data_IF_688041228433
#
_entry.id   IF_688041228433
#
_cell.length_a   1.000
_cell.length_b   1.000
_cell.length_c   1.000
_cell.angle_alpha   90.00
_cell.angle_beta   90.00
_cell.angle_gamma   90.00
#
_symmetry.space_group_name_H-M   'P 1'
#
loop_
_entity.id
_entity.type
_entity.pdbx_description
1 polymer ?
#
# COMPACT_ATOMS: atom_id res chain seq x y z
N UNK A 1 64.93 -48.05 -60.01
CA UNK A 1 64.27 -47.77 -61.27
C UNK A 1 63.04 -48.05 -61.38
N UNK A 2 62.68 -46.77 -61.63
CA UNK A 2 61.12 -47.12 -62.22
C UNK A 2 59.75 -47.65 -62.08
N UNK A 3 58.77 -47.48 -61.35
CA UNK A 3 57.25 -47.35 -62.00
C UNK A 3 56.70 -47.91 -60.87
N UNK A 4 55.47 -47.18 -59.98
CA UNK A 4 54.32 -46.60 -61.11
C UNK A 4 52.97 -48.18 -60.56
N UNK A 5 51.94 -47.60 -59.45
CA UNK A 5 50.86 -48.24 -59.82
C UNK A 5 50.15 -48.36 -58.45
N UNK A 6 49.31 -47.02 -58.48
CA UNK A 6 47.97 -46.89 -58.20
C UNK A 6 47.13 -47.90 -57.47
N UNK A 7 46.46 -47.98 -56.05
CA UNK A 7 45.17 -48.04 -55.88
C UNK A 7 44.41 -47.55 -55.18
N UNK A 8 43.44 -46.47 -55.58
CA UNK A 8 42.18 -46.16 -54.62
C UNK A 8 41.67 -46.69 -53.15
N UNK A 9 41.37 -45.79 -52.39
CA UNK A 9 40.83 -46.13 -51.38
C UNK A 9 39.83 -45.01 -51.13
N UNK A 10 38.25 -45.19 -51.02
CA UNK A 10 37.65 -44.20 -50.88
C UNK A 10 37.30 -43.77 -49.18
N UNK A 11 37.13 -42.18 -49.61
CA UNK A 11 36.97 -41.49 -48.56
C UNK A 11 35.75 -41.95 -47.85
N UNK A 12 35.48 -42.46 -46.58
CA UNK A 12 34.41 -42.02 -45.91
C UNK A 12 34.21 -41.12 -44.79
N UNK A 13 33.83 -40.06 -45.22
CA UNK A 13 33.19 -38.92 -43.70
C UNK A 13 32.31 -39.49 -43.20
N UNK A 14 32.90 -39.65 -42.10
CA UNK A 14 31.73 -39.71 -41.22
C UNK A 14 31.65 -38.42 -40.29
N UNK A 15 30.63 -38.19 -40.42
CA UNK A 15 30.11 -36.57 -40.58
C UNK A 15 29.59 -37.03 -38.35
N UNK A 16 30.22 -36.68 -37.57
CA UNK A 16 30.06 -36.68 -35.93
C UNK A 16 28.73 -35.58 -35.81
N UNK A 17 27.37 -36.38 -35.82
CA UNK A 17 26.42 -35.62 -35.57
C UNK A 17 26.69 -35.20 -33.88
N UNK A 18 27.20 -34.28 -33.75
CA UNK A 18 27.43 -33.09 -32.43
C UNK A 18 26.01 -33.21 -31.97
N UNK A 19 25.28 -33.91 -31.03
CA UNK A 19 23.72 -33.79 -30.67
C UNK A 19 24.00 -32.75 -29.26
N UNK A 20 23.37 -31.11 -29.56
CA UNK A 20 23.28 -30.45 -28.30
C UNK A 20 22.82 -30.96 -27.37
N UNK A 21 23.77 -31.08 -26.23
CA UNK A 21 23.29 -31.18 -24.92
C UNK A 21 22.49 -29.90 -24.45
N UNK A 22 21.29 -29.61 -24.85
CA UNK A 22 20.12 -28.52 -24.08
C UNK A 22 20.57 -28.96 -22.71
N UNK A 23 20.87 -28.26 -22.19
CA UNK A 23 21.49 -27.84 -20.64
C UNK A 23 19.89 -27.20 -20.21
N UNK A 24 19.39 -28.13 -20.04
CA UNK A 24 18.04 -27.48 -18.77
C UNK A 24 18.94 -26.76 -18.08
N UNK A 25 18.05 -25.43 -18.01
CA UNK A 25 17.88 -24.51 -16.84
C UNK A 25 17.01 -24.81 -15.86
N UNK A 26 17.68 -25.66 -15.10
CA UNK A 26 17.06 -26.05 -13.17
C UNK A 26 16.76 -24.51 -12.80
N UNK A 27 15.14 -24.64 -12.99
CA UNK A 27 14.99 -23.45 -12.27
C UNK A 27 15.38 -23.40 -10.96
N UNK A 28 15.72 -22.84 -10.48
CA UNK A 28 16.43 -22.47 -9.13
C UNK A 28 15.48 -22.73 -8.22
N UNK A 29 14.93 -23.97 -7.10
CA UNK A 29 13.60 -23.94 -6.32
C UNK A 29 14.12 -22.79 -5.75
N UNK A 30 13.27 -21.83 -5.79
CA UNK A 30 12.98 -20.97 -4.82
C UNK A 30 12.20 -21.41 -3.50
N UNK A 31 12.67 -21.23 -2.64
CA UNK A 31 12.20 -21.52 -1.11
C UNK A 31 11.86 -20.68 -0.37
N UNK A 32 11.12 -21.08 0.54
CA UNK A 32 10.67 -19.86 1.88
C UNK A 32 11.56 -19.45 2.34
N UNK A 33 11.41 -18.16 2.77
CA UNK A 33 12.20 -17.47 3.71
C UNK A 33 11.75 -17.56 4.91
N UNK A 34 12.92 -18.18 5.93
CA UNK A 34 13.26 -18.31 7.24
C UNK A 34 12.98 -17.22 7.82
N UNK A 35 11.93 -17.09 9.14
CA UNK A 35 11.61 -15.79 10.12
C UNK A 35 11.59 -16.60 11.35
N UNK A 36 12.86 -16.18 12.00
CA UNK A 36 12.88 -16.90 13.43
C UNK A 36 12.82 -15.62 14.55
N UNK A 37 12.48 -15.75 15.62
CA UNK A 37 12.13 -15.26 16.72
C UNK A 37 13.40 -15.03 17.77
N UNK A 38 14.37 -15.46 17.22
CA UNK A 38 16.28 -15.20 17.49
C UNK A 38 15.72 -13.94 16.95
N UNK A 39 16.07 -13.55 15.62
CA UNK A 39 16.24 -12.25 14.70
C UNK A 39 15.19 -11.28 15.31
N UNK A 40 14.21 -11.39 15.96
CA UNK A 40 13.18 -10.42 16.38
C UNK A 40 13.55 -9.93 17.93
N UNK A 41 13.94 -10.97 18.73
CA UNK A 41 14.60 -10.92 20.21
C UNK A 41 15.93 -9.71 20.20
N UNK A 42 16.61 -10.53 19.35
CA UNK A 42 18.27 -9.63 18.24
C UNK A 42 18.26 -8.48 18.54
N UNK A 43 17.00 -7.91 17.48
CA UNK A 43 16.73 -6.41 16.93
C UNK A 43 16.22 -5.59 18.02
N UNK A 44 15.38 -6.37 19.00
CA UNK A 44 14.96 -5.54 20.24
C UNK A 44 15.90 -4.97 21.18
N UNK A 45 16.79 -5.95 21.45
CA UNK A 45 18.27 -5.96 22.35
C UNK A 45 18.85 -4.54 21.94
N UNK A 46 19.34 -4.95 20.60
CA UNK A 46 20.37 -3.83 20.40
C UNK A 46 19.90 -2.23 20.69
N UNK A 47 21.20 -2.23 21.35
CA UNK A 47 21.13 -0.51 21.33
C UNK A 47 21.40 -0.19 20.20
N UNK A 48 20.85 1.12 19.90
CA UNK A 48 21.83 2.01 18.67
C UNK A 48 21.56 3.45 19.19
N UNK A 49 22.43 4.42 18.92
CA UNK A 49 22.67 5.88 18.84
C UNK A 49 22.19 6.44 17.83
N UNK A 50 21.11 5.60 16.81
CA UNK A 50 20.41 6.47 16.01
C UNK A 50 19.42 7.81 16.78
N UNK A 51 19.65 9.17 16.49
CA UNK A 51 18.70 10.28 17.09
C UNK A 51 17.53 10.10 15.87
N UNK A 52 16.68 9.37 16.89
CA UNK A 52 15.33 9.36 15.94
C UNK A 52 14.58 10.25 15.83
N UNK A 53 15.03 11.66 16.91
CA UNK A 53 14.79 12.86 17.22
C UNK A 53 14.53 14.17 15.95
N UNK A 54 15.85 13.25 14.99
CA UNK A 54 16.56 14.47 13.49
C UNK A 54 15.75 13.22 12.68
N UNK A 55 15.56 13.85 11.83
CA UNK A 55 14.41 13.24 10.44
C UNK A 55 15.34 12.85 9.58
N UNK A 56 16.86 13.64 9.49
CA UNK A 56 17.88 13.33 8.55
C UNK A 56 18.98 12.74 8.42
N UNK A 57 19.23 12.28 10.46
CA UNK A 57 19.58 10.74 10.35
C UNK A 57 18.67 9.60 10.50
N UNK A 58 17.57 9.49 10.65
CA UNK A 58 16.10 8.80 10.83
C UNK A 58 16.12 8.18 8.68
N UNK A 59 16.44 9.31 7.78
CA UNK A 59 16.35 9.10 6.55
C UNK A 59 17.87 8.55 5.86
N UNK A 60 19.08 9.09 6.43
CA UNK A 60 20.03 8.56 6.08
C UNK A 60 19.97 7.23 6.33
N UNK A 61 19.69 7.00 7.91
CA UNK A 61 19.56 5.55 8.16
C UNK A 61 19.27 4.40 7.24
N UNK A 62 17.56 4.76 6.87
CA UNK A 62 16.66 3.93 6.03
C UNK A 62 17.30 3.97 4.48
N UNK A 63 17.55 4.99 3.67
CA UNK A 63 18.36 4.90 2.48
C UNK A 63 19.64 4.18 2.38
N UNK A 64 20.43 4.26 3.29
CA UNK A 64 22.14 2.91 3.73
C UNK A 64 21.55 1.88 3.54
N UNK A 65 20.41 1.30 4.65
CA UNK A 65 19.80 0.11 4.78
C UNK A 65 19.19 -0.30 3.35
N UNK A 66 18.63 0.28 2.82
CA UNK A 66 18.00 -0.14 0.91
C UNK A 66 19.15 -0.96 0.33
N UNK A 67 19.04 -1.80 -0.55
CA UNK A 67 19.67 -1.78 -1.96
C UNK A 67 19.85 -0.76 -2.83
N UNK A 68 20.48 -0.66 -3.95
CA UNK A 68 20.45 0.48 -5.26
C UNK A 68 19.48 0.55 -5.64
N UNK A 69 18.40 -0.71 -5.74
CA UNK A 69 16.92 -0.36 -6.17
C UNK A 69 16.21 -0.96 -5.50
N UNK A 70 14.77 -0.58 -5.65
CA UNK A 70 13.68 -1.26 -4.60
C UNK A 70 12.48 -1.15 -5.49
N UNK A 71 11.42 -2.36 -5.56
CA UNK A 71 9.97 -1.66 -6.05
C UNK A 71 9.07 -1.20 -4.63
N UNK A 72 8.59 -0.06 -5.11
CA UNK A 72 7.65 0.19 -4.47
C UNK A 72 6.01 -0.61 -5.06
N UNK A 73 5.35 -1.42 -4.66
CA UNK A 73 4.41 -2.04 -4.85
C UNK A 73 3.09 -1.73 -5.02
N UNK A 74 2.77 -0.85 -3.89
CA UNK A 74 1.33 -0.11 -3.54
C UNK A 74 1.24 1.17 -4.47
N UNK A 75 -0.06 1.17 -5.37
CA UNK A 75 -0.75 1.77 -6.28
C UNK A 75 -0.38 3.30 -6.06
N UNK A 76 -0.44 3.82 -4.85
CA UNK A 76 -1.13 5.32 -4.48
C UNK A 76 1.14 5.69 -4.16
N UNK A 77 2.17 4.90 -4.35
CA UNK A 77 3.26 5.07 -4.53
C UNK A 77 3.98 5.37 -2.93
N UNK A 78 3.70 4.92 -1.95
CA UNK A 78 3.94 4.11 -0.79
C UNK A 78 5.06 2.88 -0.48
N UNK A 79 6.12 3.62 -0.32
CA UNK A 79 7.45 2.42 0.15
C UNK A 79 7.74 2.67 1.78
N UNK A 80 6.88 1.72 2.38
CA UNK A 80 6.44 1.10 3.30
C UNK A 80 7.81 0.48 4.24
N UNK A 81 8.33 1.09 5.31
CA UNK A 81 9.25 0.33 6.03
C UNK A 81 9.32 0.39 7.73
N UNK A 82 9.77 -0.77 8.07
CA UNK A 82 9.74 -0.99 9.63
C UNK A 82 11.17 -0.95 10.49
N UNK A 83 11.62 -0.78 11.29
CA UNK A 83 12.83 -1.11 11.95
C UNK A 83 12.28 -0.87 13.43
N UNK A 84 13.54 -1.59 14.78
CA UNK A 84 13.31 -1.57 15.93
C UNK A 84 14.39 -0.24 16.51
N UNK A 85 13.74 0.71 17.07
CA UNK A 85 15.40 1.36 17.69
C UNK A 85 15.09 1.35 19.03
N UNK A 86 15.86 0.69 19.80
CA UNK A 86 15.97 1.06 21.14
C UNK A 86 14.88 -0.16 22.27
N UNK A 87 13.93 -0.99 21.36
CA UNK A 87 13.15 -1.58 21.85
C UNK A 87 12.07 -1.30 21.86
N UNK A 88 11.36 0.22 20.64
CA UNK A 88 10.77 0.41 20.04
C UNK A 88 10.58 0.31 18.96
N UNK A 89 9.14 -0.32 18.17
CA UNK A 89 9.16 -0.72 16.73
C UNK A 89 8.58 0.68 16.17
N UNK A 90 9.00 1.05 15.14
CA UNK A 90 8.98 2.09 14.39
C UNK A 90 8.44 1.85 12.78
N UNK A 91 7.32 2.15 12.21
CA UNK A 91 6.79 2.51 10.90
C UNK A 91 7.12 3.07 10.31
N UNK A 92 6.93 3.84 9.00
CA UNK A 92 7.05 4.58 8.22
C UNK A 92 7.19 4.59 6.71
N UNK A 93 6.99 5.53 5.97
CA UNK A 93 7.47 5.61 4.94
C UNK A 93 7.74 6.45 4.05
N UNK A 94 8.21 6.09 2.80
CA UNK A 94 8.94 7.49 1.83
C UNK A 94 7.65 7.27 0.64
N UNK A 95 6.87 8.25 0.33
CA UNK A 95 5.99 8.35 -0.56
C UNK A 95 6.22 9.19 -1.67
N UNK A 96 6.88 8.91 -2.91
CA UNK A 96 6.45 8.97 -4.18
C UNK A 96 5.18 10.20 -5.02
N UNK A 97 4.27 10.55 -4.29
CA UNK A 97 2.97 11.35 -4.49
C UNK A 97 2.97 11.66 -5.92
N UNK A 98 2.07 11.01 -7.04
CA UNK A 98 1.22 11.94 -7.49
C UNK A 98 1.36 13.37 -8.19
N UNK A 99 1.41 14.31 -6.91
CA UNK A 99 1.63 15.77 -7.21
C UNK A 99 3.20 16.32 -6.83
N UNK A 100 3.72 16.02 -6.56
CA UNK A 100 5.01 16.20 -5.62
C UNK A 100 6.45 15.59 -6.43
N UNK A 101 6.36 14.15 -6.71
CA UNK A 101 7.31 13.47 -7.52
C UNK A 101 8.24 13.86 -8.41
N UNK A 102 7.14 14.75 -9.61
CA UNK A 102 7.82 15.62 -10.81
C UNK A 102 8.21 17.04 -10.38
N UNK A 103 8.15 17.73 -9.37
CA UNK A 103 8.67 18.65 -8.15
C UNK A 103 9.58 18.77 -8.09
N UNK A 104 10.45 17.07 -7.34
CA UNK A 104 11.85 16.89 -7.03
C UNK A 104 11.71 16.99 -5.58
N UNK A 105 10.00 16.15 -4.90
CA UNK A 105 9.61 16.06 -3.59
C UNK A 105 9.60 14.81 -3.54
N UNK A 106 9.77 14.39 -1.81
CA UNK A 106 8.87 13.25 -1.45
C UNK A 106 8.00 13.42 -0.02
N UNK A 107 7.23 12.95 0.03
CA UNK A 107 6.77 12.76 1.58
C UNK A 107 7.92 11.44 2.41
N UNK A 108 8.39 12.15 3.25
CA UNK A 108 8.61 11.07 3.79
C UNK A 108 7.76 11.07 5.59
N UNK A 109 7.59 10.03 6.38
CA UNK A 109 7.48 9.50 7.36
C UNK A 109 7.81 8.68 8.27
N UNK A 110 7.71 8.83 9.49
CA UNK A 110 8.29 7.89 10.42
C UNK A 110 7.59 7.91 12.50
N UNK A 111 7.04 7.17 13.03
CA UNK A 111 6.37 6.86 14.31
C UNK A 111 6.30 6.02 14.91
N UNK A 112 5.84 5.44 15.91
CA UNK A 112 5.96 4.41 16.52
C UNK A 112 4.69 3.75 16.39
N UNK A 113 4.78 2.64 16.40
CA UNK A 113 3.75 1.67 15.52
C UNK A 113 2.71 1.60 16.72
N UNK A 114 1.38 1.52 16.05
CA UNK A 114 0.41 1.83 16.87
C UNK A 114 0.03 0.48 17.40
N UNK A 115 0.17 0.00 18.78
CA UNK A 115 -0.66 -0.93 19.39
C UNK A 115 -1.55 -0.46 20.21
N UNK A 116 -2.61 -1.97 20.58
CA UNK A 116 -3.37 -1.31 21.34
C UNK A 116 -3.59 -0.74 23.18
N UNK A 117 -2.65 -1.03 23.59
CA UNK A 117 -2.77 -0.69 24.78
C UNK A 117 -1.30 0.31 25.09
N UNK A 118 -0.62 0.69 24.00
CA UNK A 118 -0.07 2.34 24.11
C UNK A 118 -0.31 2.87 22.79
N UNK A 119 -0.55 4.39 22.91
CA UNK A 119 -1.03 4.94 22.15
C UNK A 119 -0.32 6.34 21.66
N UNK A 120 1.07 6.83 20.70
CA UNK A 120 1.86 7.55 20.65
C UNK A 120 1.16 8.37 19.82
N UNK A 121 0.57 9.91 19.25
CA UNK A 121 0.03 10.53 18.58
C UNK A 121 1.16 11.45 17.81
N UNK A 122 2.34 11.03 18.34
CA UNK A 122 3.35 12.11 17.74
C UNK A 122 3.81 10.97 16.33
N UNK A 123 3.28 12.26 15.11
CA UNK A 123 3.94 11.81 14.11
C UNK A 123 5.26 12.64 13.19
N UNK A 124 5.84 12.26 12.91
CA UNK A 124 7.27 12.73 12.16
C UNK A 124 7.26 12.67 10.94
N UNK A 125 6.47 13.85 10.37
CA UNK A 125 6.10 14.01 9.32
C UNK A 125 6.99 15.00 8.03
N UNK A 126 7.83 14.90 7.07
CA UNK A 126 8.37 16.07 6.07
C UNK A 126 8.08 15.44 4.41
N UNK A 127 7.58 16.99 4.02
CA UNK A 127 7.98 16.88 2.90
C UNK A 127 9.03 17.41 2.61
N UNK A 128 10.41 16.66 1.71
CA UNK A 128 11.29 16.74 1.30
C UNK A 128 11.85 17.08 0.09
N UNK A 129 12.90 18.08 0.10
CA UNK A 129 13.18 18.76 -1.41
C UNK A 129 14.44 18.85 -1.53
N UNK A 130 14.90 19.61 -2.40
CA UNK A 130 16.17 20.51 -2.45
C UNK A 130 16.59 21.26 -1.11
N UNK A 131 15.76 21.77 -0.51
CA UNK A 131 15.73 22.76 0.72
C UNK A 131 16.28 21.63 1.76
N UNK A 132 15.98 20.56 1.43
CA UNK A 132 16.20 20.16 2.65
C UNK A 132 17.59 18.45 2.33
N UNK A 133 18.25 19.19 0.96
CA UNK A 133 19.79 18.29 0.90
C UNK A 133 19.34 17.24 0.08
N UNK A 134 17.90 17.00 0.03
CA UNK A 134 17.30 15.79 -0.82
C UNK A 134 17.12 15.88 -2.25
N UNK A 135 17.99 14.94 -2.80
CA UNK A 135 17.30 15.30 -4.52
C UNK A 135 16.58 14.16 -4.88
N UNK A 136 15.63 14.57 -5.76
CA UNK A 136 14.28 13.53 -6.22
C UNK A 136 14.64 13.52 -7.94
N UNK A 137 14.58 12.31 -8.13
CA UNK A 137 15.05 12.56 -9.66
C UNK A 137 14.26 11.54 -10.59
N UNK A 138 13.29 11.53 -11.59
CA UNK A 138 12.64 11.23 -12.20
C UNK A 138 14.06 10.92 -13.65
N UNK A 139 13.73 9.62 -13.47
CA UNK A 139 14.90 8.79 -14.32
C UNK A 139 13.98 8.27 -15.37
N UNK A 140 12.98 7.79 -14.98
CA UNK A 140 11.69 7.33 -16.17
C UNK A 140 10.14 7.36 -15.31
N UNK A 141 9.31 7.13 -16.71
CA UNK A 141 7.85 7.27 -16.00
C UNK A 141 7.65 7.16 -14.54
N UNK A 142 8.17 5.72 -14.28
CA UNK A 142 7.94 4.99 -13.41
C UNK A 142 8.89 4.63 -12.93
N UNK A 143 10.01 5.25 -12.52
CA UNK A 143 11.31 5.45 -11.80
C UNK A 143 11.93 6.89 -11.74
N UNK A 144 12.20 6.63 -10.11
CA UNK A 144 12.30 8.02 -9.64
C UNK A 144 13.96 7.81 -8.59
N UNK A 145 14.83 8.39 -8.51
CA UNK A 145 15.63 8.07 -7.58
C UNK A 145 16.21 9.06 -6.30
N UNK A 146 16.22 8.79 -5.21
CA UNK A 146 16.40 9.38 -4.06
C UNK A 146 17.81 9.33 -3.55
N UNK A 147 18.28 10.42 -4.06
CA UNK A 147 19.85 11.02 -3.43
C UNK A 147 20.02 11.46 -2.08
N UNK A 148 20.41 11.18 -0.96
CA UNK A 148 20.62 12.26 0.07
C UNK A 148 22.00 11.41 0.67
N UNK A 149 22.71 12.29 1.32
CA UNK A 149 23.91 12.51 2.05
C UNK A 149 24.97 11.65 1.29
N UNK A 150 25.13 12.04 -0.41
CA UNK A 150 25.62 10.72 -1.21
C UNK A 150 25.37 9.58 -1.49
N UNK A 151 24.37 8.80 -1.03
CA UNK A 151 23.44 7.47 -0.99
C UNK A 151 22.08 8.16 -1.93
N UNK A 152 22.41 7.16 -3.13
CA UNK A 152 21.02 7.33 -4.00
C UNK A 152 20.15 5.89 -4.34
N UNK A 153 18.97 5.63 -4.05
CA UNK A 153 18.34 4.29 -4.09
C UNK A 153 17.29 5.53 -5.52
N UNK A 154 16.97 3.85 -6.03
CA UNK A 154 16.10 3.54 -7.00
C UNK A 154 15.22 3.21 -6.72
N UNK A 155 13.57 3.99 -6.46
CA UNK A 155 12.97 3.37 -6.48
C UNK A 155 11.62 3.29 -7.51
N UNK A 156 11.41 2.21 -7.81
CA UNK A 156 10.64 1.42 -9.33
C UNK A 156 9.20 1.55 -8.78
N UNK A 157 8.28 2.08 -9.22
CA UNK A 157 6.83 2.23 -8.99
C UNK A 157 5.74 0.95 -9.47
N UNK A 158 5.15 1.00 -9.02
CA UNK A 158 4.75 0.10 -9.66
C UNK A 158 3.83 -0.28 -11.12
N UNK A 159 4.20 -0.60 -11.97
CA UNK A 159 3.73 -0.54 -13.33
C UNK A 159 2.46 -1.93 -13.73
N UNK A 160 1.29 -1.22 -13.75
CA UNK A 160 0.27 -1.85 -13.90
C UNK A 160 -0.38 -1.49 -15.56
N UNK A 161 0.16 -0.67 -15.65
CA UNK A 161 -0.58 0.01 -17.29
C UNK A 161 -1.64 -1.15 -18.16
N UNK A 162 -0.47 -2.37 -18.24
CA UNK A 162 -1.15 -3.78 -19.47
C UNK A 162 -2.25 -4.09 -18.25
N UNK A 163 -2.48 -3.83 -17.05
CA UNK A 163 -3.38 -4.58 -16.11
C UNK A 163 -4.80 -3.80 -16.63
N UNK A 164 -5.54 -4.78 -16.91
CA UNK A 164 -7.57 -4.94 -17.35
C UNK A 164 -7.70 -5.88 -16.83
N UNK A 165 -9.21 -5.48 -16.69
CA UNK A 165 -10.16 -6.66 -16.58
C UNK A 165 -10.13 -7.65 -17.52
N UNK A 166 -9.96 -9.11 -17.53
CA UNK A 166 -10.26 -9.97 -18.71
C UNK A 166 -12.09 -9.82 -19.09
N UNK A 167 -12.40 -10.64 -20.20
CA UNK A 167 -13.74 -10.32 -20.48
C UNK A 167 -14.46 -10.84 -19.53
N UNK A 168 -15.49 -10.16 -19.22
CA UNK A 168 -16.64 -10.73 -18.56
C UNK A 168 -16.60 -10.37 -17.07
N UNK A 169 -15.45 -9.48 -16.90
CA UNK A 169 -15.61 -9.16 -15.52
C UNK A 169 -15.79 -8.10 -15.15
N UNK A 170 -16.11 -7.38 -16.13
CA UNK A 170 -16.58 -6.33 -16.19
C UNK A 170 -18.07 -6.05 -16.80
N UNK A 171 -19.07 -5.58 -15.68
CA UNK A 171 -20.28 -6.03 -16.72
C UNK A 171 -21.09 -4.33 -17.08
N UNK A 172 -22.12 -4.70 -18.38
CA UNK A 172 -22.32 -3.60 -18.94
C UNK A 172 -23.05 -2.68 -18.14
N UNK A 173 -22.16 -1.28 -18.72
CA UNK A 173 -22.15 0.21 -17.90
C UNK A 173 -21.88 0.23 -16.89
N UNK A 174 -20.33 -0.84 -16.35
CA UNK A 174 -19.86 -0.14 -15.04
C UNK A 174 -18.18 0.22 -15.78
N UNK A 175 -17.66 1.40 -15.04
CA UNK A 175 -17.02 2.22 -15.30
C UNK A 175 -15.56 1.39 -14.32
N UNK A 176 -14.16 1.08 -15.91
CA UNK A 176 -13.60 0.41 -15.00
C UNK A 176 -12.47 1.99 -14.62
N UNK A 177 -12.30 1.92 -13.27
CA UNK A 177 -11.18 3.33 -12.63
C UNK A 177 -9.38 2.94 -12.85
N UNK A 178 -8.99 1.81 -12.39
CA UNK A 178 -7.90 1.50 -12.82
C UNK A 178 -7.50 -0.18 -11.91
N UNK A 179 -6.41 0.04 -12.23
CA UNK A 179 -6.11 -1.13 -11.40
C UNK A 179 -5.15 -0.76 -9.99
N UNK A 180 -5.65 -1.70 -9.02
CA UNK A 180 -4.80 -1.12 -7.48
C UNK A 180 -4.08 -2.47 -7.21
N UNK A 181 -3.18 -2.05 -6.68
CA UNK A 181 -2.31 -2.91 -5.76
C UNK A 181 -2.18 -2.69 -4.67
N UNK A 182 -2.26 -2.86 -3.64
CA UNK A 182 -2.56 -2.81 -1.97
C UNK A 182 -1.32 -3.41 -1.19
N UNK A 183 -0.95 -2.74 -0.33
CA UNK A 183 0.27 -2.95 0.44
C UNK A 183 -0.08 -4.66 1.18
N UNK A 184 -1.29 -4.85 1.13
CA UNK A 184 -1.47 -6.59 1.47
C UNK A 184 -0.49 -6.94 0.38
N UNK A 185 -0.76 -6.89 -0.68
CA UNK A 185 0.19 -7.93 -1.83
C UNK A 185 -0.92 -8.35 -2.73
N UNK A 186 -2.22 -7.64 -2.82
CA UNK A 186 -3.78 -8.07 -3.82
C UNK A 186 -3.79 -6.86 -4.16
N UNK A 187 -4.02 -7.54 -5.65
CA UNK A 187 -4.40 -6.77 -6.83
C UNK A 187 -6.05 -6.88 -7.23
N UNK A 188 -6.36 -5.30 -7.21
CA UNK A 188 -7.75 -5.51 -7.78
C UNK A 188 -7.85 -4.16 -9.05
N UNK A 189 -9.07 -4.70 -9.53
CA UNK A 189 -9.69 -3.76 -10.37
C UNK A 189 -11.15 -2.54 -9.71
N UNK A 190 -10.47 -1.40 -9.15
CA UNK A 190 -11.38 -0.67 -9.06
C UNK A 190 -12.58 -0.14 -10.01
N UNK A 191 -13.59 -0.33 -9.59
CA UNK A 191 -15.02 -0.49 -10.69
C UNK A 191 -15.99 0.33 -9.90
N UNK A 192 -16.54 1.46 -10.89
CA UNK A 192 -17.49 2.48 -10.32
C UNK A 192 -19.02 1.53 -11.09
N UNK A 193 -19.87 1.47 -10.47
CA UNK A 193 -21.31 1.25 -11.27
C UNK A 193 -21.84 2.47 -10.96
N UNK A 194 -22.01 2.97 -12.31
CA UNK A 194 -22.94 4.11 -12.24
C UNK A 194 -24.47 4.46 -12.37
N UNK A 195 -25.34 3.35 -12.39
CA UNK A 195 -26.67 3.02 -12.13
C UNK A 195 -26.87 2.78 -10.33
N UNK A 196 -25.79 2.07 -9.84
CA UNK A 196 -26.12 1.90 -8.72
C UNK A 196 -25.30 2.83 -7.56
N UNK A 197 -24.42 4.03 -8.17
CA UNK A 197 -23.42 5.05 -7.38
C UNK A 197 -22.98 3.82 -6.53
N UNK A 198 -22.61 2.81 -6.58
CA UNK A 198 -21.62 1.83 -5.47
C UNK A 198 -19.87 1.75 -6.24
N UNK A 199 -19.08 1.54 -5.50
CA UNK A 199 -17.52 1.13 -5.72
C UNK A 199 -17.33 -0.23 -5.83
N UNK A 200 -16.80 -0.92 -6.40
CA UNK A 200 -16.41 -2.65 -5.92
C UNK A 200 -14.75 -2.71 -5.68
N UNK A 201 -14.31 -2.90 -5.28
CA UNK A 201 -13.26 -3.76 -5.35
C UNK A 201 -12.94 -5.35 -5.72
N UNK A 202 -12.35 -5.42 -7.20
CA UNK A 202 -12.77 -6.39 -8.18
C UNK A 202 -11.51 -7.64 -7.65
N UNK A 203 -11.21 -8.81 -7.53
CA UNK A 203 -9.95 -9.12 -6.99
C UNK A 203 -9.20 -9.49 -8.52
N UNK A 204 -8.11 -9.25 -8.78
CA UNK A 204 -7.31 -9.13 -9.60
C UNK A 204 -6.58 -10.79 -9.81
N UNK A 205 -7.30 -11.64 -10.54
CA UNK A 205 -7.00 -12.84 -10.51
C UNK A 205 -6.18 -13.10 -11.00
N UNK A 206 -5.18 -12.33 -12.17
CA UNK A 206 -4.79 -12.62 -13.14
C UNK A 206 -3.32 -12.49 -12.81
N UNK A 207 -2.64 -12.17 -11.74
CA UNK A 207 -1.69 -12.35 -10.61
C UNK A 207 -1.58 -13.30 -10.06
N UNK A 208 -0.31 -14.03 -9.85
CA UNK A 208 0.10 -14.96 -8.76
C UNK A 208 -1.09 -14.46 -7.41
N UNK A 209 -1.51 -15.36 -6.86
CA UNK A 209 -2.54 -15.45 -5.64
C UNK A 209 -1.19 -15.21 -4.43
N UNK A 210 -1.64 -14.37 -4.30
CA UNK A 210 -0.74 -13.83 -2.54
C UNK A 210 -1.38 -14.10 -1.45
N UNK A 211 -2.40 -15.03 -1.26
CA UNK A 211 -3.39 -15.33 -0.28
C UNK A 211 -3.70 -16.54 -0.78
N UNK A 212 -4.42 -17.70 -0.02
CA UNK A 212 -4.82 -18.75 -0.04
C UNK A 212 -6.23 -18.61 0.07
N UNK A 213 -7.57 -19.05 -1.09
CA UNK A 213 -8.93 -18.29 -0.61
C UNK A 213 -9.51 -19.76 -0.06
N UNK A 214 -9.74 -20.06 0.77
CA UNK A 214 -10.56 -20.76 1.63
C UNK A 214 -12.46 -20.41 1.61
N UNK A 215 -13.20 -21.86 1.31
CA UNK A 215 -14.44 -21.70 1.25
C UNK A 215 -14.99 -21.37 3.12
N UNK A 216 -16.14 -20.63 2.85
CA UNK A 216 -16.46 -20.51 4.14
C UNK A 216 -17.90 -21.12 4.45
N UNK A 217 -18.57 -21.53 5.61
CA UNK A 217 -19.29 -22.40 6.06
C UNK A 217 -20.85 -21.21 6.18
N UNK A 218 -20.54 -20.19 6.18
CA UNK A 218 -21.75 -18.89 5.84
C UNK A 218 -22.39 -19.04 4.29
N UNK A 219 -21.67 -19.07 3.45
CA UNK A 219 -22.35 -19.12 2.52
C UNK A 219 -21.16 -20.34 1.44
N UNK A 220 -21.70 -20.88 0.57
CA UNK A 220 -20.22 -21.18 -0.62
C UNK A 220 -20.11 -20.52 -1.77
N UNK A 221 -20.50 -19.33 -1.93
CA UNK A 221 -20.14 -17.99 -2.39
C UNK A 221 -19.23 -17.10 -1.75
N UNK A 222 -18.78 -17.53 -0.27
CA UNK A 222 -18.16 -16.50 0.07
C UNK A 222 -16.93 -17.28 0.37
N UNK A 223 -15.89 -16.67 -0.06
CA UNK A 223 -14.60 -16.92 0.52
C UNK A 223 -13.39 -16.17 1.27
N UNK A 224 -12.78 -16.51 2.06
CA UNK A 224 -11.74 -15.80 3.01
C UNK A 224 -10.47 -16.09 2.35
N UNK A 225 -9.53 -14.67 2.64
CA UNK A 225 -8.11 -15.30 2.62
C UNK A 225 -7.75 -15.78 3.68
N UNK A 226 -7.10 -16.44 3.67
CA UNK A 226 -6.33 -17.11 4.86
C UNK A 226 -4.87 -16.24 5.43
N UNK A 227 -4.22 -15.16 4.85
CA UNK A 227 -3.26 -14.00 5.28
C UNK A 227 -4.00 -13.18 5.60
N UNK A 228 -4.76 -12.32 4.59
CA UNK A 228 -5.31 -10.77 4.80
C UNK A 228 -6.47 -10.94 5.88
N UNK A 229 -7.43 -11.44 5.78
CA UNK A 229 -8.56 -11.68 6.27
C UNK A 229 -9.92 -11.09 5.63
N UNK A 230 -9.31 -10.91 4.09
CA UNK A 230 -10.01 -10.44 3.06
C UNK A 230 -11.50 -11.13 2.63
N UNK A 231 -12.52 -10.83 2.74
CA UNK A 231 -13.26 -11.89 2.66
C UNK A 231 -14.24 -11.76 0.78
N UNK A 232 -14.61 -12.68 0.29
CA UNK A 232 -15.12 -12.06 -1.58
C UNK A 232 -15.98 -12.96 -1.63
N UNK A 233 -17.25 -11.84 -2.33
CA UNK A 233 -18.21 -12.69 -2.32
C UNK A 233 -18.08 -13.49 -4.41
N UNK A 234 -18.55 -14.73 -4.91
CA UNK A 234 -18.67 -14.91 -5.50
C UNK A 234 -19.66 -14.65 -6.69
N UNK A 235 -19.59 -13.77 -7.43
CA UNK A 235 -20.47 -13.29 -8.61
C UNK A 235 -21.52 -14.31 -8.93
N UNK A 236 -22.97 -14.25 -8.75
CA UNK A 236 -23.51 -15.56 -9.60
C UNK A 236 -23.42 -15.19 -10.94
N UNK A 237 -23.32 -13.97 -11.45
CA UNK A 237 -23.29 -13.51 -12.57
C UNK A 237 -22.53 -12.93 -13.64
N UNK A 238 -21.36 -13.12 -13.11
CA UNK A 238 -20.29 -12.41 -13.70
C UNK A 238 -18.83 -13.69 -12.99
N UNK A 239 -17.80 -13.93 -13.67
CA UNK A 239 -16.87 -14.72 -13.39
C UNK A 239 -15.55 -13.82 -12.24
N UNK A 240 -16.24 -13.24 -11.38
CA UNK A 240 -15.46 -12.23 -10.65
C UNK A 240 -15.68 -12.47 -9.13
N UNK A 241 -14.87 -12.14 -8.18
CA UNK A 241 -14.79 -12.03 -6.80
C UNK A 241 -15.18 -10.60 -6.18
N UNK A 242 -15.87 -9.88 -5.51
CA UNK A 242 -15.95 -8.95 -5.30
C UNK A 242 -15.58 -8.81 -3.80
N UNK A 243 -14.92 -7.66 -3.63
CA UNK A 243 -14.33 -7.66 -1.76
C UNK A 243 -15.30 -7.35 -1.23
N UNK A 244 -16.12 -7.60 -0.18
CA UNK A 244 -17.24 -7.49 0.79
C UNK A 244 -16.93 -7.17 1.83
N UNK A 245 -15.84 -7.82 2.53
CA UNK A 245 -15.24 -7.59 4.01
C UNK A 245 -13.80 -7.42 4.18
N UNK A 246 -13.26 -6.61 5.11
CA UNK A 246 -12.18 -6.76 5.79
C UNK A 246 -12.09 -7.41 7.27
N UNK A 247 -11.24 -7.93 7.99
CA UNK A 247 -11.24 -8.17 9.43
C UNK A 247 -11.29 -6.71 10.00
N UNK A 248 -12.02 -6.74 11.23
CA UNK A 248 -11.86 -5.63 11.60
C UNK A 248 -10.02 -5.32 12.77
N UNK A 249 -10.20 -6.53 12.90
CA UNK A 249 -8.95 -6.58 13.94
C UNK A 249 -7.78 -6.02 13.14
N UNK A 250 -7.47 -6.09 11.47
CA UNK A 250 -6.72 -5.92 11.09
C UNK A 250 -6.57 -3.81 11.08
N UNK A 251 -7.87 -3.42 10.69
CA UNK A 251 -8.00 -2.12 10.53
C UNK A 251 -7.93 -2.04 11.92
N UNK A 252 -8.01 -2.15 13.36
CA UNK A 252 -8.21 -1.54 14.39
C UNK A 252 -7.07 -1.35 14.73
N UNK A 253 -5.63 -1.81 14.10
CA UNK A 253 -4.24 -2.00 14.27
C UNK A 253 -3.66 -1.24 13.37
N UNK A 254 -4.31 -0.94 12.29
CA UNK A 254 -3.99 -0.08 11.03
C UNK A 254 -2.61 -0.87 9.95
N UNK A 255 -2.78 -2.35 10.07
CA UNK A 255 -1.47 -3.14 9.57
C UNK A 255 -2.08 -2.85 7.72
N UNK A 256 -0.98 -4.14 7.68
CA UNK A 256 -1.15 -3.96 5.94
C UNK A 256 -2.05 -4.78 5.19
N UNK A 257 -3.21 -4.95 6.36
CA UNK A 257 -4.03 -6.01 5.77
C UNK A 257 -5.68 -5.24 6.38
N UNK A 258 -5.32 -4.15 6.16
CA UNK A 258 -6.57 -2.75 6.82
C UNK A 258 -7.68 -2.50 5.29
N UNK A 259 -7.06 -2.77 4.16
CA UNK A 259 -7.84 -2.68 3.00
C UNK A 259 -7.51 -1.81 2.45
N UNK A 260 -7.95 -1.66 0.95
CA UNK A 260 -7.99 -0.57 -0.32
C UNK A 260 -8.11 0.81 -0.09
N UNK A 261 -8.69 0.74 0.37
CA UNK A 261 -9.40 2.00 0.55
C UNK A 261 -8.97 3.70 -0.12
N UNK A 262 -7.32 3.26 0.38
CA UNK A 262 -6.67 4.33 -0.03
C UNK A 262 -5.67 4.27 -1.01
N UNK A 263 -5.80 3.08 -1.33
CA UNK A 263 -4.63 2.65 -2.58
C UNK A 263 -4.79 2.94 -3.61
N UNK A 264 -5.55 4.06 -4.57
CA UNK A 264 -5.99 4.21 -5.15
C UNK A 264 -5.26 4.05 -6.86
N UNK A 265 -5.56 4.13 -8.01
CA UNK A 265 -4.68 4.12 -9.22
C UNK A 265 -3.98 5.17 -9.86
N UNK A 266 -3.04 5.78 -8.60
CA UNK A 266 -3.18 7.47 -9.05
C UNK A 266 -1.88 7.48 -10.34
N UNK A 267 -1.11 6.40 -10.47
CA UNK A 267 0.05 6.30 -11.57
C UNK A 267 -1.49 6.12 -12.88
N UNK A 268 -2.36 5.68 -13.00
CA UNK A 268 -2.78 5.67 -13.98
C UNK A 268 -4.36 6.38 -14.37
N UNK A 269 -4.65 7.18 -13.32
CA UNK A 269 -5.93 8.40 -14.02
C UNK A 269 -5.20 9.45 -14.35
N UNK A 270 -5.38 9.38 -15.34
CA UNK A 270 -4.82 10.86 -16.65
C UNK A 270 -6.74 11.92 -16.94
N UNK A 271 -7.46 10.89 -16.46
CA UNK A 271 -8.99 11.65 -16.66
C UNK A 271 -9.76 12.08 -15.60
N UNK A 272 -10.79 12.69 -15.64
CA UNK A 272 -11.79 13.14 -14.30
C UNK A 272 -12.54 11.55 -13.65
N UNK A 273 -12.37 10.53 -14.40
CA UNK A 273 -13.35 9.19 -14.26
C UNK A 273 -13.22 8.76 -12.57
N UNK A 274 -12.16 8.91 -11.48
CA UNK A 274 -12.62 8.63 -10.55
C UNK A 274 -13.20 9.78 -9.73
N UNK A 275 -13.04 11.20 -9.84
CA UNK A 275 -13.62 12.18 -9.35
C UNK A 275 -14.87 12.62 -9.81
N UNK A 276 -15.33 11.98 -10.80
CA UNK A 276 -16.56 11.94 -11.19
C UNK A 276 -17.51 10.74 -10.75
N UNK A 277 -16.92 9.52 -10.61
CA UNK A 277 -17.66 8.81 -9.82
C UNK A 277 -17.54 9.12 -8.44
N UNK A 278 -16.19 9.63 -7.72
CA UNK A 278 -16.98 9.75 -6.09
C UNK A 278 -18.03 11.36 -5.96
N UNK A 279 -18.13 12.30 -7.14
CA UNK A 279 -19.00 12.86 -6.93
C UNK A 279 -20.37 12.51 -7.58
N UNK A 280 -20.50 11.35 -8.17
CA UNK A 280 -21.88 10.64 -7.88
C UNK A 280 -22.69 9.93 -6.96
N UNK A 281 -21.51 9.60 -5.88
CA UNK A 281 -21.74 8.74 -4.61
C UNK A 281 -22.01 10.29 -3.31
N UNK A 282 -21.03 11.53 -3.48
CA UNK A 282 -20.54 12.14 -2.28
C UNK A 282 -20.86 13.37 -3.31
N UNK A 283 -22.01 13.95 -3.78
CA UNK A 283 -21.75 15.35 -4.66
C UNK A 283 -21.36 16.35 -3.74
N UNK A 284 -21.79 17.00 -2.31
CA UNK A 284 -20.98 17.27 -1.12
C UNK A 284 -19.55 17.63 -1.27
N UNK A 285 -18.92 17.26 -2.24
CA UNK A 285 -17.35 16.69 -2.11
C UNK A 285 -17.13 17.79 -3.54
N UNK A 286 -17.88 18.40 -4.16
CA UNK A 286 -17.77 19.19 -5.43
C UNK A 286 -17.00 20.39 -4.79
N UNK A 287 -16.10 20.87 -5.78
CA UNK A 287 -14.93 21.79 -5.71
C UNK A 287 -13.86 21.81 -4.27
N UNK A 288 -14.00 20.71 -3.57
CA UNK A 288 -13.56 20.20 -2.69
C UNK A 288 -12.39 19.26 -2.80
N UNK A 289 -12.06 18.35 -3.67
CA UNK A 289 -11.45 17.29 -4.08
C UNK A 289 -11.00 17.49 -5.54
N UNK A 290 -9.22 17.19 -5.80
CA UNK A 290 -8.71 16.63 -6.89
C UNK A 290 -9.53 15.41 -7.99
N UNK A 291 -8.51 15.65 -8.85
CA UNK A 291 -9.24 14.30 -9.77
C UNK A 291 -8.57 13.26 -9.13
N UNK A 292 -7.36 12.77 -7.94
CA UNK A 292 -7.54 11.83 -7.23
C UNK A 292 -7.90 11.33 -6.15
N UNK A 293 -9.20 12.49 -5.73
CA UNK A 293 -9.97 12.37 -4.43
C UNK A 293 -9.22 13.29 -3.19
N UNK A 294 -8.49 13.64 -3.88
CA UNK A 294 -7.36 14.52 -2.65
C UNK A 294 -8.24 16.29 -2.14
N UNK A 295 -8.00 16.82 -0.87
CA UNK A 295 -8.34 17.85 -0.34
C UNK A 295 -7.21 18.81 -0.73
N UNK A 296 -7.33 20.37 -1.28
CA UNK A 296 -6.70 21.06 -1.94
C UNK A 296 -5.52 20.97 -1.41
N UNK A 297 -5.32 20.74 -0.05
CA UNK A 297 -4.32 20.72 1.26
C UNK A 297 -3.62 19.75 0.79
N UNK A 298 -4.20 18.50 0.32
CA UNK A 298 -3.39 17.65 0.05
C UNK A 298 -3.75 16.56 1.32
N UNK A 299 -4.07 17.34 2.47
CA UNK A 299 -4.31 16.52 3.63
C UNK A 299 -5.19 15.32 3.88
N UNK A 300 -6.02 15.33 3.65
CA UNK A 300 -7.24 13.92 3.04
C UNK A 300 -7.56 13.72 2.09
N UNK A 301 -8.06 12.42 1.89
CA UNK A 301 -8.36 11.86 0.43
C UNK A 301 -9.75 11.08 1.05
N UNK A 302 -10.66 10.96 -0.23
CA UNK A 302 -12.19 10.61 -0.48
C UNK A 302 -11.72 8.93 0.13
N UNK A 303 -12.58 8.78 1.26
CA UNK A 303 -12.19 6.86 1.95
C UNK A 303 -13.32 6.23 0.36
N UNK A 304 -12.72 5.28 0.06
CA UNK A 304 -13.55 4.31 -1.01
C UNK A 304 -13.37 3.12 -0.04
N UNK A 305 -14.18 2.90 0.62
CA UNK A 305 -14.70 1.22 1.46
C UNK A 305 -16.11 0.78 1.13
N UNK A 306 -16.31 0.42 0.19
CA UNK A 306 -17.78 -0.23 0.30
C UNK A 306 -17.33 -1.91 0.72
N UNK A 307 -17.17 -1.76 1.76
CA UNK A 307 -16.81 -3.49 2.19
C UNK A 307 -17.09 -3.38 3.87
N UNK A 308 -17.72 -4.37 4.59
CA UNK A 308 -17.67 -4.73 5.77
C UNK A 308 -16.49 -4.75 6.71
N UNK A 309 -16.21 -3.86 7.66
CA UNK A 309 -15.35 -4.30 9.01
C UNK A 309 -16.12 -5.55 9.65
N UNK A 310 -15.77 -7.11 9.26
CA UNK A 310 -16.68 -7.61 10.22
C UNK A 310 -15.36 -8.07 11.28
N UNK A 311 -15.81 -8.95 12.47
CA UNK A 311 -15.20 -9.14 13.41
C UNK A 311 -15.46 -10.73 13.42
N UNK A 312 -16.62 -11.45 12.80
CA UNK A 312 -16.78 -12.44 12.48
C UNK A 312 -17.42 -13.02 11.06
N UNK A 313 -16.75 -14.17 10.68
CA UNK A 313 -17.46 -14.69 9.60
C UNK A 313 -19.09 -14.58 9.38
N UNK A 314 -19.57 -14.93 10.06
CA UNK A 314 -20.55 -15.26 10.38
C UNK A 314 -21.80 -14.10 10.03
N UNK A 315 -20.90 -12.72 10.34
CA UNK A 315 -21.61 -10.77 9.96
C UNK A 315 -21.82 -11.23 8.55
N UNK A 316 -20.61 -11.82 7.43
CA UNK A 316 -20.73 -11.69 6.41
C UNK A 316 -22.41 -12.86 5.70
N UNK A 317 -23.11 -12.73 6.61
CA UNK A 317 -24.16 -13.81 5.87
C UNK A 317 -25.12 -12.65 5.22
N UNK A 318 -25.03 -11.22 5.88
CA UNK A 318 -25.70 -10.39 5.24
C UNK A 318 -25.75 -10.50 3.60
N UNK A 319 -24.37 -10.62 2.96
CA UNK A 319 -24.49 -10.41 1.67
C UNK A 319 -25.24 -11.42 1.04
N UNK A 320 -24.73 -12.47 1.57
CA UNK A 320 -25.69 -13.66 1.19
C UNK A 320 -27.04 -13.71 1.25
N UNK A 321 -27.89 -13.04 2.51
CA UNK A 321 -29.17 -12.89 2.17
C UNK A 321 -29.41 -12.24 1.70
N UNK A 322 -28.99 -10.94 1.15
CA UNK A 322 -28.85 -9.90 0.30
C UNK A 322 -29.49 -10.68 -0.97
N UNK A 323 -28.25 -11.00 -1.70
CA UNK A 323 -27.90 -11.87 -3.03
C UNK A 323 -29.12 -12.80 -3.80
N UNK A 324 -29.81 -13.36 -2.28
CA UNK A 324 -30.55 -14.74 -2.60
C UNK A 324 -32.11 -13.74 -2.04
N UNK A 325 -32.15 -13.09 -1.65
CA UNK A 325 -33.50 -12.95 -1.32
C UNK A 325 -34.86 -12.86 -2.61
N UNK A 326 -35.98 -12.94 -2.42
CA UNK A 326 -36.88 -13.14 -3.46
C UNK A 326 -36.94 -12.26 -4.32
N UNK A 327 -36.76 -10.89 -3.23
CA UNK A 327 -37.54 -9.48 -3.54
C UNK A 327 -36.21 -8.98 -3.93
N UNK A 328 -35.55 -9.69 -4.47
CA UNK A 328 -33.98 -9.26 -4.86
C UNK A 328 -34.02 -8.68 -6.48
N UNK A 329 -34.06 -7.55 -6.81
CA UNK A 329 -34.35 -7.28 -8.83
C UNK A 329 -33.04 -7.21 -9.00
N UNK A 330 -32.79 -8.20 -9.95
CA UNK A 330 -31.29 -8.34 -10.71
C UNK A 330 -31.10 -6.91 -11.21
N UNK A 331 -31.78 -6.51 -11.30
CA UNK A 331 -30.95 -4.91 -11.13
C UNK A 331 -30.17 -4.18 -10.49
N UNK A 332 -30.43 -4.55 -9.07
CA UNK A 332 -30.20 -4.01 -7.50
C UNK A 332 -28.88 -5.20 -7.07
N UNK A 333 -29.08 -6.29 -7.47
CA UNK A 333 -28.65 -7.48 -6.99
C UNK A 333 -26.70 -6.66 -6.48
N UNK A 334 -26.31 -5.85 -7.17
CA UNK A 334 -24.83 -5.76 -7.01
C UNK A 334 -24.89 -4.50 -6.08
N UNK A 335 -25.38 -4.15 -5.58
CA UNK A 335 -26.03 -2.98 -4.15
C UNK A 335 -25.80 -3.56 -3.51
N UNK A 336 -25.87 -5.10 -3.09
CA UNK A 336 -25.40 -6.11 -2.09
C UNK A 336 -24.34 -6.40 -1.18
N UNK A 337 -23.56 -5.76 -2.86
CA UNK A 337 -21.95 -6.13 -2.39
C UNK A 337 -21.15 -4.80 -1.93
N UNK A 338 -22.22 -3.91 -1.92
CA UNK A 338 -21.41 -2.18 -0.96
C UNK A 338 -22.39 -1.91 0.01
N UNK A 339 -21.20 -1.63 1.17
CA UNK A 339 -22.07 -1.08 2.39
C UNK A 339 -21.90 0.27 1.97
N UNK A 340 -22.76 0.78 2.42
CA UNK A 340 -22.70 2.34 1.93
C UNK A 340 -21.22 3.08 3.11
N UNK A 341 -20.38 3.79 2.04
CA UNK A 341 -19.41 4.70 2.47
C UNK A 341 -20.37 5.77 3.45
N UNK A 342 -20.23 6.47 4.72
CA UNK A 342 -20.96 7.30 5.11
C UNK A 342 -20.12 8.26 4.88
N UNK A 343 -20.71 9.23 3.57
CA UNK A 343 -19.91 10.64 3.57
C UNK A 343 -19.39 11.64 4.67
N UNK A 344 -18.08 11.49 5.19
CA UNK A 344 -17.39 12.12 6.19
C UNK A 344 -17.53 11.55 7.09
N UNK A 345 -16.45 10.81 7.18
CA UNK A 345 -16.22 9.31 8.52
C UNK A 345 -16.32 10.09 9.81
N UNK A 346 -17.53 10.06 9.99
CA UNK A 346 -17.55 9.93 11.62
C UNK A 346 -18.10 8.74 11.95
N UNK A 347 -17.65 7.73 12.59
CA UNK A 347 -17.55 6.11 12.48
C UNK A 347 -18.71 6.27 13.76
N UNK A 348 -20.04 5.03 13.17
CA UNK A 348 -20.88 4.95 13.98
C UNK A 348 -21.07 3.56 14.33
N UNK A 349 -20.02 3.43 15.29
CA UNK A 349 -20.28 2.12 16.42
C UNK A 349 -18.99 1.96 17.62
N UNK A 350 -19.52 3.05 18.72
CA UNK A 350 -18.66 2.98 20.01
C UNK A 350 -17.43 2.96 20.22
N UNK A 351 -16.81 3.62 19.85
CA UNK A 351 -15.24 3.91 20.60
C UNK A 351 -14.99 4.74 19.76
N UNK A 352 -13.96 6.11 20.48
CA UNK A 352 -13.24 7.24 19.45
C UNK A 352 -12.34 6.12 18.54
N UNK A 353 -11.91 6.21 17.26
CA UNK A 353 -11.06 5.75 16.27
C UNK A 353 -10.07 5.86 17.10
N UNK A 354 -8.84 4.84 17.33
CA UNK A 354 -7.88 5.40 17.38
C UNK A 354 -7.25 6.06 16.74
N UNK A 355 -6.66 7.18 17.49
CA UNK A 355 -5.99 8.70 16.39
C UNK A 355 -5.47 8.65 15.20
N UNK A 356 -5.81 9.14 13.77
CA UNK A 356 -5.24 9.09 12.85
C UNK A 356 -4.07 8.79 12.56
N UNK A 357 -2.88 8.20 11.85
CA UNK A 357 -1.64 8.37 11.34
C UNK A 357 -1.51 9.70 10.63
N UNK A 358 -1.27 10.96 11.21
CA UNK A 358 -1.80 12.15 10.51
C UNK A 358 -0.54 12.17 9.92
N UNK A 359 -0.16 11.82 8.71
CA UNK A 359 1.27 11.94 8.06
C UNK A 359 0.44 13.06 7.05
N UNK A 360 -0.90 14.35 7.09
CA UNK A 360 -1.29 15.07 6.27
C UNK A 360 -1.23 16.13 7.35
N UNK A 361 -0.67 16.29 8.75
CA UNK A 361 -0.93 17.37 9.23
C UNK A 361 0.65 18.00 9.59
N UNK A 362 1.51 18.91 8.87
CA UNK A 362 2.59 19.34 9.39
C UNK A 362 2.51 20.57 10.58
N UNK A 363 3.42 19.89 11.74
CA UNK A 363 2.73 20.68 12.79
C UNK A 363 3.16 22.58 11.98
N UNK A 364 3.03 23.75 13.21
CA UNK A 364 3.41 24.75 12.40
C UNK A 364 4.83 25.08 12.59
N UNK A 365 5.16 25.54 11.57
CA UNK A 365 6.69 26.03 10.82
C UNK A 365 7.07 26.62 12.15
N UNK A 366 7.93 26.34 13.36
CA UNK A 366 8.60 27.26 14.27
C UNK A 366 10.01 27.66 13.13
N UNK A 367 9.82 29.03 12.32
CA UNK A 367 11.23 29.73 12.17
C UNK A 367 10.59 30.92 12.79
N UNK A 368 11.15 31.58 14.03
CA UNK A 368 10.69 32.31 14.47
C UNK A 368 11.49 32.22 16.08
N UNK A 369 12.29 31.97 16.72
CA UNK A 369 13.20 32.18 17.81
C UNK A 369 13.77 32.85 17.61
N UNK A 370 13.34 34.09 17.95
CA UNK A 370 13.86 34.93 18.89
C UNK A 370 14.66 34.63 20.25
N UNK A 371 15.82 34.77 20.28
CA UNK A 371 16.56 34.23 21.47
C UNK A 371 16.16 35.64 21.96
N UNK A 372 15.85 35.13 23.69
CA UNK A 372 15.89 36.09 24.92
C UNK A 372 16.71 36.38 25.43
N UNK A 373 16.78 37.52 25.44
CA UNK A 373 18.25 38.14 26.29
C UNK A 373 18.58 37.20 27.92
N UNK A 374 20.12 36.89 28.06
CA UNK A 374 20.24 36.32 29.15
C UNK A 374 19.32 37.00 30.69
N UNK A 375 18.85 36.11 30.96
CA UNK A 375 18.50 36.73 32.43
C UNK A 375 19.95 36.51 33.37
N UNK A 376 20.17 37.91 34.19
CA UNK A 376 20.76 38.26 34.88
C UNK A 376 20.62 37.33 36.48
N UNK A 377 21.72 36.67 37.23
CA UNK A 377 21.30 35.92 38.49
C UNK A 377 21.51 37.24 39.35
N UNK A 378 20.32 36.71 40.63
CA UNK A 378 20.50 37.24 41.66
C UNK A 378 19.12 38.15 42.50
N UNK A 379 18.63 36.62 43.27
CA UNK A 379 17.87 37.15 44.92
C UNK A 379 17.24 35.19 45.47
N UNK A 380 17.99 35.06 46.32
CA UNK A 380 17.35 34.06 47.00
C UNK A 380 15.63 33.78 47.53
N UNK A 381 15.30 32.99 47.71
CA UNK A 381 13.64 32.97 48.28
C UNK A 381 13.88 33.22 49.67
N UNK A 382 12.46 34.05 50.44
CA UNK A 382 12.55 34.55 51.72
C UNK A 382 11.99 33.29 52.43
N UNK A 383 11.76 32.77 53.41
CA UNK A 383 11.93 31.78 54.27
C UNK A 383 10.53 32.35 54.40
N UNK A 384 9.71 30.98 54.26
CA UNK A 384 8.50 31.07 55.09
C UNK A 384 8.09 30.35 56.43
N UNK A 385 7.80 31.15 57.05
CA UNK A 385 7.41 31.43 58.58
C UNK A 385 6.26 30.55 59.18
N UNK A 386 5.92 29.74 59.40
CA UNK A 386 4.86 28.47 59.55
C UNK A 386 4.24 29.39 60.67
N UNK A 387 3.04 29.79 61.04
CA UNK A 387 2.10 29.97 62.03
C UNK A 387 0.80 29.84 61.93
N UNK A 388 0.19 28.51 62.28
CA UNK A 388 -1.43 28.00 62.44
C UNK A 388 -2.13 28.01 61.37
#
# INVERSE_FOLDING_TARGET
>A
MIRLSTLLRLGLCLAAAAVPAAAGQDKARTLPVLHTNQQMVEAARQKNDLDITNYRDVLAFILNALPDKVKVYPTENYYYFSFIHNGIRYAGNLRLDAKERDKGKVNFAYFEEFTPWYINEENNYYLLGPEDGVKVEKKAELEYAITFRGRTVIFQLNDLRGVKPPPGVLLEGETYIGPVFDESGVGFYLVFNPKLKVFHFILNEQMPSSDRLLPTRVSPRIVLGQRTGFAYYRDKYAPRKILIGIYAGNSMVNNYYDGPFDQLPDNFIHDERLRDAILAVAPEMKGRIDRYGNTPDGKTRFLISPYMHYDRVEELRLFAECANSREMQRAQYHACFSVATAPGGEEGADGPPPPRNGADTPPPSQNGAETPPPRQNGEPPPAATDKR
#
